data_IF_840477018906
#
_entry.id   IF_840477018906
#
_cell.length_a   1.000
_cell.length_b   1.000
_cell.length_c   1.000
_cell.angle_alpha   90.00
_cell.angle_beta   90.00
_cell.angle_gamma   90.00
#
_symmetry.space_group_name_H-M   'P 1'
#
loop_
_entity.id
_entity.type
_entity.pdbx_description
1 polymer ?
#
# COMPACT_ATOMS: atom_id res chain seq x y z
N UNK A 1 4.19 13.53 10.75
CA UNK A 1 3.58 12.54 10.01
C UNK A 1 4.71 12.08 8.57
N UNK A 2 4.88 11.28 8.28
CA UNK A 2 5.51 10.50 7.21
C UNK A 2 4.77 10.27 6.42
N UNK A 3 4.82 10.54 4.99
CA UNK A 3 4.23 10.88 3.67
C UNK A 3 4.63 10.35 2.49
N UNK A 4 4.21 9.55 1.62
CA UNK A 4 4.84 8.65 0.24
C UNK A 4 3.20 9.13 -0.37
N UNK A 5 4.13 9.49 -1.81
CA UNK A 5 3.55 9.51 -3.30
C UNK A 5 4.47 8.61 -3.96
N UNK A 6 3.72 7.03 -4.38
CA UNK A 6 4.47 5.97 -4.95
C UNK A 6 3.79 5.80 -6.02
N UNK A 7 4.70 5.88 -7.00
CA UNK A 7 4.31 5.63 -8.54
C UNK A 7 4.39 4.03 -8.83
N UNK A 8 3.42 3.46 -8.83
CA UNK A 8 3.05 1.68 -9.36
C UNK A 8 4.01 1.50 -10.53
N UNK A 9 4.44 0.46 -10.44
CA UNK A 9 4.54 -0.40 -10.89
C UNK A 9 4.29 -1.81 -11.85
N UNK A 10 4.13 -2.08 -12.65
CA UNK A 10 3.16 -3.43 -12.62
C UNK A 10 2.01 -4.14 -12.31
N UNK A 11 0.85 -3.13 -11.99
CA UNK A 11 -0.41 -3.32 -11.78
C UNK A 11 -1.31 -2.32 -12.21
N UNK A 12 -2.43 -2.30 -11.82
CA UNK A 12 -3.48 -2.03 -12.58
C UNK A 12 -3.36 -0.17 -11.84
N UNK A 13 -3.22 -0.01 -10.54
CA UNK A 13 -3.05 0.99 -10.08
C UNK A 13 -1.96 2.12 -10.48
N UNK A 14 -2.57 3.56 -10.06
CA UNK A 14 -1.22 4.33 -10.69
C UNK A 14 -0.20 4.87 -9.98
N UNK A 15 -0.65 5.27 -8.12
CA UNK A 15 -0.72 5.93 -7.28
C UNK A 15 -0.81 5.76 -5.69
N UNK A 16 -0.16 5.27 -4.96
CA UNK A 16 -0.60 5.32 -3.51
C UNK A 16 -0.22 6.11 -2.98
N UNK A 17 -0.86 6.88 -2.43
CA UNK A 17 -0.55 7.91 -1.40
C UNK A 17 -0.87 7.57 -0.03
N UNK A 18 0.22 7.58 1.24
CA UNK A 18 0.45 6.64 2.33
C UNK A 18 0.59 8.19 3.50
N UNK A 19 0.11 8.10 4.48
CA UNK A 19 0.47 8.72 5.13
C UNK A 19 0.83 8.07 6.76
N UNK A 20 1.46 7.96 7.68
CA UNK A 20 1.85 7.17 8.68
C UNK A 20 2.41 8.32 9.54
N UNK A 21 2.02 7.76 10.88
CA UNK A 21 2.42 8.37 12.09
C UNK A 21 3.59 8.52 12.92
N UNK A 22 3.67 9.30 13.66
CA UNK A 22 4.91 9.25 14.49
C UNK A 22 4.90 7.83 15.38
N UNK A 23 4.07 7.26 15.20
CA UNK A 23 4.18 5.60 16.16
C UNK A 23 4.09 4.50 14.98
N UNK A 24 3.76 4.89 14.12
CA UNK A 24 4.29 4.18 12.63
C UNK A 24 2.97 3.15 12.59
N UNK A 25 1.73 4.02 12.51
CA UNK A 25 0.28 3.85 12.45
C UNK A 25 0.04 4.58 11.10
N UNK A 26 -0.51 4.03 10.16
CA UNK A 26 -1.39 4.58 8.98
C UNK A 26 -2.57 4.86 9.37
N UNK A 27 -2.28 5.98 8.71
CA UNK A 27 -3.62 7.20 8.92
C UNK A 27 -4.34 7.37 7.96
N UNK A 28 -3.79 7.52 6.95
CA UNK A 28 -4.53 7.94 5.34
C UNK A 28 -3.58 6.78 4.44
N UNK A 29 -4.51 6.44 3.70
CA UNK A 29 -3.80 5.45 2.51
C UNK A 29 -5.39 5.59 1.19
N UNK A 30 -4.89 5.94 -0.28
CA UNK A 30 -5.89 5.33 -0.67
C UNK A 30 -4.73 5.39 -2.20
N UNK A 31 -5.51 4.80 -3.12
CA UNK A 31 -4.99 4.32 -4.38
C UNK A 31 -5.68 5.13 -6.05
N UNK A 32 -4.56 5.53 -6.32
CA UNK A 32 -5.31 6.07 -7.92
C UNK A 32 -5.31 5.14 -8.97
N UNK A 33 -6.43 4.63 -9.35
CA UNK A 33 -6.52 3.94 -10.70
C UNK A 33 -6.91 2.27 -9.92
N UNK A 34 -7.10 1.22 -10.98
CA UNK A 34 -7.12 0.46 -10.52
C UNK A 34 -8.67 -0.26 -10.32
N UNK A 35 -8.78 -1.32 -9.34
CA UNK A 35 -9.74 -1.90 -9.20
C UNK A 35 -10.39 -1.39 -7.90
N UNK A 36 -11.30 -0.46 -7.78
CA UNK A 36 -11.87 0.55 -6.71
C UNK A 36 -12.37 -0.03 -5.74
N UNK A 37 -13.15 -1.04 -5.74
CA UNK A 37 -13.66 -2.14 -5.01
C UNK A 37 -12.75 -2.69 -4.12
N UNK A 38 -11.64 -3.21 -4.80
CA UNK A 38 -10.91 -3.64 -4.08
C UNK A 38 -9.73 -2.96 -3.06
N UNK A 39 -9.53 -1.66 -4.05
CA UNK A 39 -8.22 -1.04 -3.23
C UNK A 39 -9.01 -0.34 -2.31
N UNK A 40 -10.56 -0.12 -2.67
CA UNK A 40 -11.01 0.85 -1.20
C UNK A 40 -11.02 -0.05 -0.07
N UNK A 41 -11.37 -1.37 0.39
CA UNK A 41 -11.48 -2.51 0.71
C UNK A 41 -9.69 -2.62 1.45
N UNK A 42 -8.95 -2.95 0.98
CA UNK A 42 -7.82 -3.13 1.18
C UNK A 42 -7.09 -1.54 2.12
N UNK A 43 -7.58 -0.35 1.68
CA UNK A 43 -7.25 0.69 2.75
C UNK A 43 -8.12 0.69 3.65
N UNK A 44 -9.16 0.72 4.13
CA UNK A 44 -10.38 0.07 4.82
C UNK A 44 -9.66 -0.84 5.72
N UNK A 45 -9.06 -1.57 5.63
CA UNK A 45 -8.23 -2.98 6.33
C UNK A 45 -6.92 -2.04 6.76
N UNK A 46 -5.71 -1.30 6.13
CA UNK A 46 -4.94 -0.95 6.51
C UNK A 46 -4.79 0.15 7.26
N UNK A 47 -6.07 1.07 7.19
CA UNK A 47 -5.97 2.21 7.74
C UNK A 47 -6.06 2.00 9.70
N UNK A 48 -5.45 2.30 10.22
CA UNK A 48 -5.33 2.05 11.61
C UNK A 48 -4.30 0.85 11.79
N UNK A 49 -3.54 0.70 10.99
CA UNK A 49 -2.77 -0.42 11.14
C UNK A 49 -1.34 -0.13 11.70
N UNK A 50 -0.73 -1.22 12.03
CA UNK A 50 1.10 -0.60 11.82
C UNK A 50 1.72 -0.71 10.49
N UNK A 51 2.63 -0.39 9.91
CA UNK A 51 2.62 -0.31 8.99
C UNK A 51 3.77 -1.58 8.26
N UNK A 52 4.70 -1.32 9.87
CA UNK A 52 5.20 -2.94 9.60
C UNK A 52 4.55 -4.29 9.04
N UNK A 53 3.57 -4.30 10.02
CA UNK A 53 2.53 -5.36 10.26
C UNK A 53 1.83 -5.39 8.82
N UNK A 54 1.30 -3.89 8.48
CA UNK A 54 1.03 -4.34 6.58
C UNK A 54 1.93 -4.74 5.51
N UNK A 55 2.94 -3.70 5.80
CA UNK A 55 4.30 -4.59 4.80
C UNK A 55 4.62 -6.24 4.92
N UNK A 56 4.90 -6.60 6.04
CA UNK A 56 4.94 -7.99 5.87
C UNK A 56 3.72 -9.04 5.78
N UNK A 57 2.47 -8.10 5.81
CA UNK A 57 1.21 -9.03 5.30
C UNK A 57 1.41 -9.64 3.78
N UNK A 58 1.84 -7.97 3.15
CA UNK A 58 1.11 -7.80 2.08
C UNK A 58 2.29 -8.39 0.86
N UNK A 59 3.51 -8.13 1.59
CA UNK A 59 4.72 -8.29 0.60
C UNK A 59 5.05 -10.03 -0.11
N UNK A 60 4.84 -9.56 -1.92
CA UNK A 60 4.97 -11.02 -2.18
C UNK A 60 3.67 -11.23 -3.36
N UNK A 61 3.06 -10.90 -2.33
CA UNK A 61 1.23 -11.33 -2.84
C UNK A 61 1.53 -11.02 -4.36
N UNK A 62 0.89 -11.58 -5.34
CA UNK A 62 0.94 -11.83 -7.05
C UNK A 62 -0.15 -11.37 -7.33
N UNK A 63 -0.58 -10.87 -8.78
CA UNK A 63 -1.93 -10.56 -9.28
C UNK A 63 -1.53 -11.39 -10.86
N UNK A 64 -2.61 -12.64 -10.27
CA UNK A 64 -2.52 -13.75 -11.40
C UNK A 64 -1.37 -14.11 -12.23
N UNK A 65 -0.66 -13.82 -13.43
CA UNK A 65 0.28 -13.76 -13.88
C UNK A 65 1.87 -13.07 -13.75
N UNK A 66 1.31 -12.26 -12.95
CA UNK A 66 1.72 -10.56 -12.84
C UNK A 66 2.83 -10.99 -11.79
N UNK A 67 4.17 -10.52 -11.66
CA UNK A 67 5.35 -10.94 -10.57
C UNK A 67 4.96 -9.88 -9.32
N UNK A 68 4.05 -9.00 -9.21
CA UNK A 68 3.09 -7.97 -8.17
C UNK A 68 1.99 -7.50 -8.02
N UNK A 69 1.14 -7.19 -7.37
CA UNK A 69 0.36 -6.79 -7.20
C UNK A 69 -0.10 -5.25 -6.70
N UNK A 70 -1.29 -4.64 -6.27
CA UNK A 70 -1.50 -3.03 -5.80
C UNK A 70 -1.07 -3.59 -4.37
N UNK A 71 -1.64 -4.65 -3.59
CA UNK A 71 -0.92 -4.69 -2.70
C UNK A 71 0.77 -5.04 -1.90
N UNK A 72 1.25 -6.07 -2.91
CA UNK A 72 2.60 -6.07 -3.18
C UNK A 72 3.26 -4.53 -3.20
N UNK A 73 2.78 -3.69 -4.32
CA UNK A 73 2.98 -2.57 -4.22
C UNK A 73 3.31 -1.66 -3.04
N UNK A 74 1.98 -1.74 -2.40
CA UNK A 74 1.89 -0.83 -1.18
C UNK A 74 2.87 -1.37 0.05
N UNK A 75 3.49 -2.37 0.09
CA UNK A 75 4.48 -3.23 0.86
C UNK A 75 6.00 -2.61 0.81
N UNK A 76 5.90 -2.67 -1.25
CA UNK A 76 7.21 -1.98 -1.34
C UNK A 76 7.44 -0.36 -0.89
N UNK A 77 6.22 0.28 -1.38
CA UNK A 77 6.27 1.63 -1.04
C UNK A 77 6.16 2.28 0.78
N UNK A 78 5.91 0.96 1.44
CA UNK A 78 6.50 1.03 3.10
C UNK A 78 7.71 0.56 3.39
N UNK A 79 7.99 0.00 2.46
CA UNK A 79 9.87 -0.20 2.69
C UNK A 79 10.05 0.77 2.25
N UNK A 80 10.14 1.52 1.38
CA UNK A 80 10.65 3.28 1.09
C UNK A 80 11.11 3.76 1.88
N UNK A 81 9.22 4.08 2.55
CA UNK A 81 9.39 4.95 3.47
C UNK A 81 10.14 4.44 4.99
N UNK A 82 11.06 3.25 4.91
CA UNK A 82 11.68 2.75 6.17
C UNK A 82 10.66 1.99 7.08
N UNK A 83 9.57 1.27 6.73
CA UNK A 83 8.92 0.29 7.15
C UNK A 83 9.14 -1.20 6.44
#
# INVERSE_FOLDING_TARGET
>A
MNHLEYTTNGTCSRLITIDVDAEGIIRNLSFMGGCNGNLKGICALCIGKKATDVKQTLKGITCGGKPTSCPDQLAEALGQMGY
#
